data_IF_329284381106
#
_entry.id   IF_329284381106
#
_cell.length_a   1.000
_cell.length_b   1.000
_cell.length_c   1.000
_cell.angle_alpha   90.00
_cell.angle_beta   90.00
_cell.angle_gamma   90.00
#
_symmetry.space_group_name_H-M   'P 1'
#
loop_
_entity.id
_entity.type
_entity.pdbx_description
1 polymer ?
#
# COMPACT_ATOMS: atom_id res chain seq x y z
N UNK A 1 -5.52 65.58 -4.34
CA UNK A 1 -4.89 64.72 -5.09
C UNK A 1 -4.16 63.23 -4.68
N UNK A 2 -3.36 63.40 -3.53
CA UNK A 2 -2.74 62.30 -2.36
C UNK A 2 -2.96 61.04 -2.49
N UNK A 3 -4.55 61.56 -1.68
CA UNK A 3 -5.16 60.34 -0.79
C UNK A 3 -5.88 59.50 -2.14
N UNK A 4 -6.05 59.61 -3.14
CA UNK A 4 -6.45 58.96 -4.53
C UNK A 4 -5.52 58.01 -4.95
N UNK A 5 -4.34 58.51 -4.73
CA UNK A 5 -2.82 57.50 -5.18
C UNK A 5 -2.74 57.00 -4.12
N UNK A 6 -2.89 56.84 -3.02
CA UNK A 6 -2.73 56.31 -1.31
C UNK A 6 -3.74 54.92 -1.63
N UNK A 7 -5.15 55.39 -1.59
CA UNK A 7 -6.04 54.70 -1.89
C UNK A 7 -5.82 53.50 -3.04
N UNK A 8 -5.74 53.81 -4.15
CA UNK A 8 -5.25 53.40 -5.30
C UNK A 8 -4.43 52.09 -5.31
N UNK A 9 -3.11 52.63 -4.27
CA UNK A 9 -2.18 51.93 -3.90
C UNK A 9 -2.25 50.22 -2.77
N UNK A 10 -3.42 50.99 -2.31
CA UNK A 10 -3.92 50.13 -0.89
C UNK A 10 -4.80 48.95 -1.79
N UNK A 11 -5.39 49.76 -2.58
CA UNK A 11 -6.25 48.58 -3.15
C UNK A 11 -5.34 47.44 -4.23
N UNK A 12 -4.60 47.70 -5.05
CA UNK A 12 -4.22 47.33 -5.91
C UNK A 12 -3.18 46.30 -4.78
N UNK A 13 -2.27 46.37 -3.44
CA UNK A 13 -2.12 45.66 -2.46
C UNK A 13 -2.88 44.19 -2.29
N UNK A 14 -4.24 44.82 -2.12
CA UNK A 14 -5.72 44.26 -1.71
C UNK A 14 -5.36 43.23 -2.35
N UNK A 15 -5.88 43.14 -3.63
CA UNK A 15 -5.87 43.02 -4.72
C UNK A 15 -4.86 41.43 -5.27
N UNK A 16 -3.49 41.95 -4.95
CA UNK A 16 -2.56 41.03 -5.50
C UNK A 16 -2.17 40.52 -4.30
N UNK A 17 -2.38 40.29 -3.20
CA UNK A 17 -2.40 39.55 -1.95
C UNK A 17 -3.51 38.39 -2.05
N UNK A 18 -4.67 38.70 -2.52
CA UNK A 18 -5.68 38.04 -2.86
C UNK A 18 -5.36 37.07 -3.49
N UNK A 19 -5.00 37.32 -4.49
CA UNK A 19 -4.68 36.87 -6.09
C UNK A 19 -3.18 35.45 -5.38
N UNK A 20 -2.37 35.83 -4.63
CA UNK A 20 -1.50 34.93 -3.90
C UNK A 20 -1.93 34.08 -3.06
N UNK A 21 -3.08 34.42 -2.48
CA UNK A 21 -3.28 33.28 -1.30
C UNK A 21 -4.63 32.12 -1.90
N UNK A 22 -5.32 33.32 -3.17
CA UNK A 22 -5.89 32.25 -3.97
C UNK A 22 -5.03 31.02 -4.66
N UNK A 23 -3.70 32.03 -5.40
CA UNK A 23 -2.94 30.64 -6.08
C UNK A 23 -2.46 29.42 -5.00
N UNK A 24 -2.01 29.72 -3.79
CA UNK A 24 -1.30 29.26 -3.10
C UNK A 24 -2.14 28.07 -2.70
N UNK A 25 -3.39 28.15 -2.59
CA UNK A 25 -4.45 27.56 -1.89
C UNK A 25 -4.80 26.09 -3.08
N UNK A 26 -5.27 26.92 -4.39
CA UNK A 26 -5.44 25.82 -5.46
C UNK A 26 -4.03 24.96 -5.40
N UNK A 27 -2.84 25.19 -5.24
CA UNK A 27 -1.76 24.40 -5.32
C UNK A 27 -1.67 23.43 -4.19
N UNK A 28 -2.44 23.66 -3.11
CA UNK A 28 -1.98 23.04 -1.86
C UNK A 28 -3.57 21.82 -1.54
N UNK A 29 -5.08 22.31 -2.44
CA UNK A 29 -5.50 21.26 -2.80
C UNK A 29 -5.30 20.21 -3.85
N UNK A 30 -4.40 20.94 -4.84
CA UNK A 30 -3.52 19.83 -5.76
C UNK A 30 -3.01 19.15 -5.14
N UNK A 31 -2.03 19.22 -4.45
CA UNK A 31 -1.08 18.39 -3.27
C UNK A 31 -1.87 17.46 -2.78
N UNK A 32 -3.10 17.81 -2.21
CA UNK A 32 -4.06 17.03 -0.68
C UNK A 32 -3.99 15.95 -1.84
N UNK A 33 -5.10 16.81 -3.04
CA UNK A 33 -5.58 15.60 -3.84
C UNK A 33 -4.74 14.40 -4.13
N UNK A 34 -3.54 14.98 -4.81
CA UNK A 34 -2.07 13.56 -5.17
C UNK A 34 -2.14 12.59 -3.80
N UNK A 35 -2.21 13.20 -2.62
CA UNK A 35 -1.50 12.73 -1.81
C UNK A 35 -2.96 11.42 -1.24
N UNK A 36 -4.22 11.85 -1.71
CA UNK A 36 -5.63 11.04 -1.32
C UNK A 36 -5.23 10.06 -2.35
N UNK A 37 -5.12 10.13 -3.66
CA UNK A 37 -5.07 8.96 -4.10
C UNK A 37 -3.84 8.44 -3.90
N UNK A 38 -2.53 8.76 -3.93
CA UNK A 38 -1.71 7.68 -3.83
C UNK A 38 -2.25 6.81 -2.39
N UNK A 39 -2.72 7.33 -1.11
CA UNK A 39 -3.35 6.86 -0.04
C UNK A 39 -4.13 5.87 -0.04
N UNK A 40 -4.91 5.96 -1.10
CA UNK A 40 -6.16 5.18 -1.31
C UNK A 40 -5.58 3.89 -2.48
N UNK A 41 -4.41 4.29 -3.32
CA UNK A 41 -4.00 3.08 -3.73
C UNK A 41 -3.11 2.31 -3.19
N UNK A 42 -2.31 2.66 -2.02
CA UNK A 42 -1.49 1.85 -1.09
C UNK A 42 -2.07 1.15 -0.54
N UNK A 43 -3.37 1.61 -0.15
CA UNK A 43 -4.36 0.61 0.82
C UNK A 43 -5.22 -0.21 0.15
N UNK A 44 -4.95 0.01 -0.99
CA UNK A 44 -5.46 -0.96 -2.07
C UNK A 44 -5.22 -2.01 -2.39
N UNK A 45 -4.10 -1.53 -1.99
CA UNK A 45 -2.79 -2.86 -2.62
C UNK A 45 -2.49 -3.21 -1.31
N UNK A 46 -2.07 -2.95 -0.21
CA UNK A 46 -1.72 -3.75 0.93
C UNK A 46 -3.52 -4.60 1.28
N UNK A 47 -4.03 -4.03 1.19
CA UNK A 47 -5.48 -5.01 1.82
C UNK A 47 -5.54 -6.42 0.80
N UNK A 48 -5.86 -6.11 -1.02
CA UNK A 48 -4.91 -6.86 -1.53
C UNK A 48 -3.80 -8.15 -1.21
N UNK A 49 -2.87 -7.71 -0.93
CA UNK A 49 -2.24 -8.26 -0.49
C UNK A 49 -2.34 -9.26 1.21
N UNK A 50 -2.95 -8.82 2.00
CA UNK A 50 -4.18 -9.24 2.94
C UNK A 50 -4.87 -10.61 2.81
N UNK A 51 -5.58 -10.15 1.64
CA UNK A 51 -6.57 -11.38 1.33
C UNK A 51 -5.54 -12.10 0.62
N UNK A 52 -5.00 -12.15 0.13
CA UNK A 52 -4.08 -13.06 -0.37
C UNK A 52 -3.08 -13.70 0.56
N UNK A 53 -2.31 -13.24 1.34
CA UNK A 53 -2.34 -13.78 2.86
C UNK A 53 -3.03 -14.99 3.00
N UNK A 54 -4.65 -14.38 3.69
CA UNK A 54 -5.36 -15.00 4.06
C UNK A 54 -5.57 -16.27 3.49
N UNK A 55 -6.07 -16.21 1.94
CA UNK A 55 -5.90 -17.40 1.19
C UNK A 55 -4.81 -18.19 0.99
N UNK A 56 -3.93 -18.03 1.65
CA UNK A 56 -2.78 -19.02 1.64
C UNK A 56 -2.57 -19.57 2.68
N UNK A 57 -3.03 -19.24 3.84
CA UNK A 57 -3.26 -20.15 4.92
C UNK A 57 -4.45 -20.79 5.29
N UNK A 58 -5.76 -20.32 4.63
CA UNK A 58 -6.81 -21.09 4.63
C UNK A 58 -6.84 -22.72 4.94
N UNK A 59 -6.56 -23.38 5.78
CA UNK A 59 -6.47 -24.81 5.89
C UNK A 59 -8.84 -25.00 5.94
N UNK A 60 -8.48 -26.38 5.91
CA UNK A 60 -10.18 -26.83 5.41
C UNK A 60 -11.03 -26.76 6.73
N UNK A 61 -10.33 -26.52 8.05
CA UNK A 61 -10.76 -27.16 9.18
C UNK A 61 -11.19 -25.79 9.43
N UNK A 62 -10.41 -24.57 9.21
CA UNK A 62 -10.74 -23.44 9.96
C UNK A 62 -11.58 -22.01 9.20
N UNK A 63 -13.13 -23.01 7.85
CA UNK A 63 -13.70 -22.15 7.95
C UNK A 63 -13.96 -21.30 6.83
N UNK A 64 -12.70 -21.72 5.85
CA UNK A 64 -12.59 -21.30 4.40
C UNK A 64 -13.24 -21.61 3.30
N UNK A 65 -14.05 -20.90 2.52
CA UNK A 65 -14.65 -21.52 1.58
C UNK A 65 -13.94 -22.38 0.37
N UNK A 66 -14.90 -23.67 -0.01
CA UNK A 66 -14.12 -24.42 -0.43
C UNK A 66 -13.29 -24.40 -1.94
N UNK A 67 -13.89 -23.18 -2.49
CA UNK A 67 -13.31 -22.22 -4.15
C UNK A 67 -12.07 -21.77 -3.70
N UNK A 68 -11.73 -21.38 -2.13
CA UNK A 68 -10.33 -20.89 -1.70
C UNK A 68 -9.12 -21.79 -1.60
N UNK A 69 -9.90 -23.35 -1.20
CA UNK A 69 -9.47 -24.45 -0.74
C UNK A 69 -8.08 -25.09 -1.67
N UNK A 70 -8.53 -24.73 -2.81
CA UNK A 70 -8.05 -25.93 -4.26
C UNK A 70 -6.51 -25.12 -4.53
N UNK A 71 -6.51 -23.69 -4.45
CA UNK A 71 -5.51 -22.48 -4.52
C UNK A 71 -4.60 -22.16 -3.81
N UNK A 72 -5.29 -22.02 -2.50
CA UNK A 72 -4.34 -21.56 -1.69
C UNK A 72 -3.60 -22.82 -0.28
N UNK A 73 -3.46 -23.86 -0.46
CA UNK A 73 -3.04 -24.62 0.58
C UNK A 73 -1.16 -24.16 -0.22
N UNK A 74 -0.38 -24.05 0.29
CA UNK A 74 1.20 -24.33 -0.37
C UNK A 74 1.47 -25.31 0.51
N UNK A 75 0.76 -25.62 1.68
CA UNK A 75 1.51 -27.11 2.39
C UNK A 75 0.05 -27.92 2.40
N UNK A 76 -1.37 -27.51 1.84
CA UNK A 76 -2.29 -29.02 1.85
C UNK A 76 -2.61 -29.37 2.97
N UNK A 77 -2.58 -30.81 3.08
CA UNK A 77 -2.84 -31.39 4.00
C UNK A 77 -1.49 -32.12 4.95
N UNK A 78 -0.34 -31.56 3.99
CA UNK A 78 0.81 -31.98 4.73
C UNK A 78 0.96 -30.80 6.10
N UNK A 79 1.03 -31.50 7.47
CA UNK A 79 0.78 -30.93 8.42
C UNK A 79 2.88 -30.70 9.15
N UNK A 80 3.27 -31.85 7.82
CA UNK A 80 4.69 -31.79 8.72
C UNK A 80 5.39 -30.91 8.15
N UNK A 81 5.61 -30.45 6.69
CA UNK A 81 5.67 -29.66 6.05
C UNK A 81 5.46 -28.20 6.50
N UNK A 82 4.17 -28.23 6.99
CA UNK A 82 3.70 -26.69 7.87
C UNK A 82 4.29 -26.72 9.31
N UNK A 83 4.80 -27.79 9.63
CA UNK A 83 5.81 -27.35 11.21
C UNK A 83 7.02 -27.37 10.76
N UNK A 84 7.59 -27.58 9.60
CA UNK A 84 8.81 -27.56 9.21
C UNK A 84 9.26 -25.86 8.92
N UNK A 85 8.13 -25.40 7.77
CA UNK A 85 7.99 -23.83 7.93
C UNK A 85 8.03 -22.78 8.81
N UNK A 86 7.24 -23.16 9.92
CA UNK A 86 7.26 -22.84 11.15
C UNK A 86 8.69 -22.92 12.09
N UNK A 87 9.32 -23.99 12.29
CA UNK A 87 10.68 -24.04 12.83
C UNK A 87 11.32 -23.52 12.17
N UNK A 88 11.70 -23.54 10.62
CA UNK A 88 12.68 -22.87 9.84
C UNK A 88 12.36 -21.29 9.96
N UNK A 89 11.05 -20.87 10.26
CA UNK A 89 11.05 -19.44 10.01
C UNK A 89 10.95 -18.96 8.56
N UNK A 90 10.06 -19.89 7.63
CA UNK A 90 10.30 -19.43 6.56
C UNK A 90 9.13 -19.27 6.04
N UNK A 91 7.35 -18.76 6.54
CA UNK A 91 6.54 -18.26 5.64
C UNK A 91 6.36 -17.46 5.55
N UNK A 92 7.21 -16.36 5.57
CA UNK A 92 7.34 -15.39 4.94
C UNK A 92 8.02 -14.98 3.78
N UNK A 93 8.95 -15.67 3.52
CA UNK A 93 9.38 -16.43 2.19
C UNK A 93 8.41 -16.93 1.43
N UNK A 94 7.93 -18.46 1.86
CA UNK A 94 7.04 -18.64 1.16
C UNK A 94 5.23 -18.12 1.04
N UNK A 95 5.08 -17.18 1.74
CA UNK A 95 3.88 -16.30 1.08
C UNK A 95 4.14 -15.74 0.47
N UNK A 96 5.61 -14.83 0.19
CA UNK A 96 5.85 -13.67 -1.27
C UNK A 96 6.27 -14.72 -2.07
N UNK A 97 6.79 -16.31 -2.70
CA UNK A 97 6.68 -17.08 -3.47
C UNK A 97 5.66 -17.34 -4.01
N UNK A 98 4.25 -17.59 -2.88
CA UNK A 98 3.15 -17.78 -3.41
C UNK A 98 2.21 -16.70 -3.98
N UNK A 99 2.50 -15.29 -3.55
CA UNK A 99 1.66 -14.27 -4.18
C UNK A 99 2.70 -14.00 -5.58
N UNK A 100 3.87 -14.63 -5.88
CA UNK A 100 4.86 -14.09 -7.05
C UNK A 100 4.23 -14.73 -8.11
N UNK A 101 3.91 -16.53 -7.77
CA UNK A 101 3.81 -17.43 -8.90
C UNK A 101 2.44 -16.74 -9.21
N UNK A 102 1.47 -16.71 -8.44
CA UNK A 102 -0.37 -16.43 -8.46
C UNK A 102 -0.45 -14.97 -9.32
N UNK A 103 0.09 -13.61 -8.79
CA UNK A 103 -0.68 -12.71 -8.69
C UNK A 103 0.93 -11.52 -8.44
N UNK A 104 1.56 -11.81 -9.38
CA UNK A 104 3.16 -10.74 -9.66
C UNK A 104 2.95 -9.42 -9.74
N UNK A 105 2.14 -9.36 -10.11
CA UNK A 105 1.69 -7.71 -10.32
C UNK A 105 1.13 -7.28 -8.81
N UNK A 106 1.14 -7.93 -7.73
CA UNK A 106 1.00 -7.28 -6.28
C UNK A 106 1.92 -6.92 -5.93
N UNK A 107 3.36 -7.51 -6.20
CA UNK A 107 4.75 -7.69 -5.65
C UNK A 107 5.54 -6.30 -6.18
N UNK A 108 5.24 -6.01 -7.97
CA UNK A 108 5.70 -4.93 -8.42
C UNK A 108 5.91 -3.54 -8.60
N UNK A 109 5.97 -2.39 -8.68
CA UNK A 109 6.46 -1.29 -8.90
C UNK A 109 4.57 -1.25 -9.80
N UNK A 110 3.86 0.01 -9.77
CA UNK A 110 2.68 0.47 -10.36
C UNK A 110 2.19 1.99 -10.49
N UNK A 111 2.04 2.04 -11.48
CA UNK A 111 1.33 3.66 -11.67
C UNK A 111 -0.18 3.74 -11.29
N UNK A 112 -0.19 4.49 -10.61
CA UNK A 112 -1.82 5.04 -9.88
C UNK A 112 -2.71 5.57 -11.18
N UNK A 113 -3.71 4.66 -11.44
CA UNK A 113 -4.71 5.12 -12.19
C UNK A 113 -5.29 6.87 -12.54
N UNK A 114 -5.13 7.45 -13.91
CA UNK A 114 -5.54 8.96 -13.44
C UNK A 114 -4.54 9.78 -13.45
N UNK A 115 -3.39 9.12 -13.02
CA UNK A 115 -2.22 10.20 -12.70
C UNK A 115 -0.51 9.71 -13.54
N UNK A 116 0.31 10.22 -13.32
CA UNK A 116 1.76 10.20 -13.69
C UNK A 116 2.41 9.43 -12.64
N UNK A 117 1.81 9.11 -11.71
CA UNK A 117 2.49 8.91 -10.19
C UNK A 117 2.71 7.05 -10.28
N UNK A 118 4.34 6.65 -10.10
CA UNK A 118 4.49 5.55 -9.30
C UNK A 118 4.86 5.48 -8.73
N UNK A 119 4.32 4.20 -8.16
CA UNK A 119 4.42 3.51 -6.58
C UNK A 119 5.48 2.68 -6.90
N UNK A 120 6.78 2.60 -6.46
CA UNK A 120 7.63 1.64 -6.33
C UNK A 120 7.39 0.39 -4.68
N UNK A 121 7.15 -0.91 -5.38
CA UNK A 121 7.31 -1.52 -4.40
C UNK A 121 8.83 -2.99 -3.98
N UNK A 122 9.04 -2.49 -2.95
CA UNK A 122 10.00 -3.69 -2.09
C UNK A 122 9.46 -4.52 -1.20
N UNK A 123 9.49 -6.11 -1.73
CA UNK A 123 8.34 -7.17 -0.97
C UNK A 123 9.67 -8.07 -0.48
N UNK A 124 10.23 -8.33 1.09
CA UNK A 124 10.50 -9.51 1.28
C UNK A 124 10.38 -10.02 2.24
N UNK A 125 10.53 -11.73 2.24
CA UNK A 125 10.01 -12.74 3.44
C UNK A 125 11.23 -12.55 4.76
N UNK A 126 11.01 -12.18 6.06
CA UNK A 126 11.83 -12.23 7.18
C UNK A 126 10.98 -12.83 8.22
N UNK A 127 11.72 -14.30 7.61
CA UNK A 127 11.16 -15.22 9.35
C UNK A 127 9.90 -15.16 8.80
N UNK A 128 9.10 -15.51 9.83
CA UNK A 128 7.49 -15.90 9.54
C UNK A 128 6.69 -14.88 8.97
N UNK A 129 7.31 -13.42 8.54
CA UNK A 129 6.57 -12.53 8.10
C UNK A 129 6.81 -11.79 6.75
N UNK A 130 6.04 -11.66 5.89
CA UNK A 130 6.33 -10.35 4.83
C UNK A 130 6.54 -8.98 4.80
N UNK A 131 7.47 -8.50 5.04
CA UNK A 131 7.54 -7.03 4.82
C UNK A 131 7.45 -6.36 3.43
N UNK A 132 6.57 -5.32 3.59
CA UNK A 132 5.94 -4.79 2.34
C UNK A 132 6.35 -3.18 2.33
N UNK A 133 7.50 -2.43 1.68
CA UNK A 133 8.08 -1.19 1.43
C UNK A 133 7.07 -0.22 -0.14
N UNK A 134 5.71 0.86 0.26
CA UNK A 134 5.79 1.03 -1.14
C UNK A 134 6.17 2.53 -0.88
N UNK A 135 7.00 3.18 -2.22
CA UNK A 135 7.17 4.65 -1.76
C UNK A 135 6.76 5.26 -3.21
N UNK A 136 6.24 5.90 -3.11
CA UNK A 136 5.35 7.29 -4.36
C UNK A 136 6.79 8.63 -3.87
N UNK A 137 7.98 8.22 -4.87
CA UNK A 137 8.91 9.52 -4.80
C UNK A 137 8.33 10.99 -5.36
N UNK A 138 7.44 11.21 -6.09
CA UNK A 138 6.74 12.15 -6.56
C UNK A 138 6.07 13.25 -5.27
N UNK A 139 5.19 12.53 -4.65
CA UNK A 139 4.76 12.79 -3.14
C UNK A 139 5.07 13.04 -1.80
N UNK A 140 6.68 12.40 -1.93
CA UNK A 140 7.43 12.13 -0.96
C UNK A 140 6.88 11.09 0.45
N UNK A 141 5.73 10.26 -0.63
CA UNK A 141 5.32 9.16 0.42
C UNK A 141 5.90 7.94 0.55
N UNK A 142 5.98 7.31 1.61
CA UNK A 142 6.58 5.81 2.08
C UNK A 142 5.48 5.56 3.19
N UNK A 143 5.30 4.12 2.86
CA UNK A 143 4.37 3.55 3.63
C UNK A 143 4.67 2.03 3.54
N UNK A 144 5.17 1.43 5.10
CA UNK A 144 5.42 0.47 5.31
C UNK A 144 4.51 -0.40 6.01
N UNK A 145 4.05 -1.96 5.59
CA UNK A 145 3.65 -2.86 6.50
C UNK A 145 4.16 -4.13 6.75
N UNK A 146 3.66 -4.90 7.48
CA UNK A 146 4.20 -6.06 8.04
C UNK A 146 2.66 -7.06 7.65
N UNK A 147 2.64 -8.00 6.77
CA UNK A 147 2.24 -9.08 6.11
C UNK A 147 2.35 -9.76 7.64
N UNK A 148 2.10 -10.77 8.36
CA UNK A 148 2.06 -11.82 9.22
C UNK A 148 0.85 -12.77 8.93
N UNK A 149 1.36 -14.32 8.43
CA UNK A 149 0.68 -15.06 7.96
C UNK A 149 -0.23 -15.37 8.76
N UNK A 150 -1.41 -15.77 8.69
CA UNK A 150 -2.58 -16.44 10.07
C UNK A 150 -1.63 -17.72 10.31
N UNK A 151 -1.31 -18.41 9.80
CA UNK A 151 -0.55 -19.55 10.30
C UNK A 151 0.38 -19.29 11.48
N UNK A 152 1.14 -18.64 10.85
CA UNK A 152 2.03 -18.10 12.30
C UNK A 152 1.23 -18.32 13.60
N UNK A 153 -0.05 -18.31 14.01
CA UNK A 153 -0.72 -18.44 14.66
C UNK A 153 -0.67 -19.70 15.14
N UNK A 154 -0.73 -20.68 14.85
CA UNK A 154 -0.53 -22.22 14.40
C UNK A 154 0.72 -22.86 14.37
N UNK A 155 1.82 -22.34 14.63
CA UNK A 155 2.90 -22.69 15.01
C UNK A 155 2.61 -23.35 16.25
N UNK A 156 3.87 -24.41 16.34
CA UNK A 156 3.83 -24.99 17.70
C UNK A 156 4.72 -24.29 18.72
#
# INVERSE_FOLDING_TARGET
MPEVLVSSAILAMTVAMSAQLSNSSMVAMGQSERRSKVDVAISERIESLRAHAFKYECLPQSGCHEDHLTKALAYGTDLEAFKQACANKTLGNDLRDFIEANQPALLSSFTIPGTNIEVSSTVVGSGNQMNVVLHAGEVGTTFSATIVPMAQGWCP
#
